data_IF_282037399515
#
_entry.id   IF_282037399515
#
_cell.length_a   1.000
_cell.length_b   1.000
_cell.length_c   1.000
_cell.angle_alpha   90.00
_cell.angle_beta   90.00
_cell.angle_gamma   90.00
#
_symmetry.space_group_name_H-M   'P 1'
#
loop_
_entity.id
_entity.type
_entity.pdbx_description
1 polymer ?
#
# COMPACT_ATOMS: atom_id res chain seq x y z
N UNK A 1 -4.23 0.05 11.77
CA UNK A 1 -4.47 0.49 13.69
C UNK A 1 -4.41 -0.55 14.40
N UNK A 2 -3.84 0.36 16.05
CA UNK A 2 -3.41 -0.36 17.29
C UNK A 2 -4.19 -0.39 18.11
N UNK A 3 -5.14 -1.71 18.02
CA UNK A 3 -6.54 -1.74 18.98
C UNK A 3 -5.53 -1.50 20.51
N UNK A 4 -5.86 -0.71 20.92
CA UNK A 4 -6.28 -0.63 22.98
C UNK A 4 -6.18 -1.54 23.25
N UNK A 5 -5.89 -2.54 23.63
CA UNK A 5 -5.85 -4.09 24.34
C UNK A 5 -6.32 -3.38 26.45
N UNK A 6 -6.12 -2.80 26.64
CA UNK A 6 -6.79 -2.08 27.45
C UNK A 6 -8.05 -1.86 27.93
N UNK A 7 -8.69 -1.34 26.73
CA UNK A 7 -10.08 -1.12 26.68
C UNK A 7 -10.83 -2.69 26.45
N UNK A 8 -10.14 -3.54 26.03
CA UNK A 8 -10.92 -4.92 25.95
C UNK A 8 -10.38 -5.69 27.23
N UNK A 9 -10.07 -5.45 28.34
CA UNK A 9 -9.95 -5.79 29.63
C UNK A 9 -11.08 -5.44 30.81
N UNK A 10 -11.92 -6.43 30.91
CA UNK A 10 -13.21 -6.29 32.04
C UNK A 10 -12.62 -6.39 33.04
N UNK A 11 -12.53 -5.39 33.87
CA UNK A 11 -12.12 -5.44 35.09
C UNK A 11 -13.19 -6.33 36.22
N UNK A 12 -13.96 -6.50 36.34
CA UNK A 12 -15.28 -7.13 37.28
C UNK A 12 -15.46 -8.43 36.90
N UNK A 13 -14.93 -8.86 35.24
CA UNK A 13 -14.53 -10.65 35.21
C UNK A 13 -13.51 -10.94 35.82
N UNK A 14 -12.51 -9.82 35.56
CA UNK A 14 -10.86 -10.31 36.25
C UNK A 14 -11.03 -10.66 38.04
N UNK A 15 -11.78 -9.47 38.76
CA UNK A 15 -11.58 -9.26 39.72
C UNK A 15 -12.94 -10.82 40.35
N UNK A 16 -13.91 -11.14 39.65
CA UNK A 16 -14.54 -12.26 39.64
C UNK A 16 -13.73 -13.69 40.14
N UNK A 17 -13.08 -13.89 38.48
CA UNK A 17 -11.75 -14.86 38.15
C UNK A 17 -11.04 -14.58 39.77
N UNK A 18 -10.53 -13.76 40.46
CA UNK A 18 -9.26 -13.86 41.75
C UNK A 18 -10.45 -14.54 42.44
N UNK A 19 -11.40 -13.75 43.26
CA UNK A 19 -11.93 -14.14 44.26
C UNK A 19 -13.25 -16.06 44.04
N UNK A 20 -13.33 -16.11 42.86
CA UNK A 20 -13.32 -17.67 42.93
C UNK A 20 -12.00 -18.34 42.92
N UNK A 21 -10.59 -17.98 42.48
CA UNK A 21 -9.65 -19.00 42.59
C UNK A 21 -8.96 -18.92 43.98
N UNK A 22 -9.25 -17.57 45.01
CA UNK A 22 -8.89 -17.49 46.27
C UNK A 22 -9.63 -17.97 47.17
N UNK A 23 -11.33 -18.29 46.99
CA UNK A 23 -12.24 -19.34 47.70
C UNK A 23 -11.27 -20.63 47.82
N UNK A 24 -11.54 -21.36 49.26
CA UNK A 24 -11.21 -22.19 49.63
C UNK A 24 -11.60 -23.76 48.90
N UNK A 25 -10.57 -24.03 47.55
CA UNK A 25 -11.47 -25.32 46.87
C UNK A 25 -12.31 -26.32 47.37
N UNK A 26 -12.09 -26.48 48.60
CA UNK A 26 -12.86 -27.68 49.52
C UNK A 26 -14.63 -27.36 49.77
N UNK A 27 -14.88 -28.48 49.08
CA UNK A 27 -16.32 -28.39 48.98
C UNK A 27 -16.96 -28.36 50.68
N UNK A 28 -17.66 -28.01 51.12
CA UNK A 28 -18.32 -28.14 52.43
C UNK A 28 -19.35 -29.10 52.28
N UNK A 29 -19.68 -29.64 53.33
CA UNK A 29 -19.96 -31.26 53.73
C UNK A 29 -21.45 -30.73 53.09
N UNK A 30 -22.92 -29.93 53.64
CA UNK A 30 -23.83 -29.71 52.78
C UNK A 30 -23.53 -29.41 50.98
N UNK A 31 -22.63 -28.93 50.42
CA UNK A 31 -22.91 -29.16 48.82
C UNK A 31 -22.60 -30.54 48.47
N UNK A 32 -21.63 -31.17 49.32
CA UNK A 32 -21.52 -32.35 49.00
C UNK A 32 -22.75 -33.55 48.93
N UNK A 33 -23.61 -33.26 50.11
CA UNK A 33 -24.99 -33.87 50.41
C UNK A 33 -25.61 -33.84 49.44
N UNK A 34 -26.06 -32.34 48.85
CA UNK A 34 -26.90 -31.72 48.32
C UNK A 34 -26.84 -32.34 46.45
N UNK A 35 -25.28 -32.31 46.31
CA UNK A 35 -24.76 -33.26 45.12
C UNK A 35 -24.97 -34.23 45.35
N UNK A 36 -24.80 -35.32 45.88
CA UNK A 36 -25.06 -36.55 45.81
C UNK A 36 -26.36 -37.10 46.07
N UNK A 37 -27.80 -36.06 46.58
CA UNK A 37 -28.83 -36.53 46.47
C UNK A 37 -29.73 -36.56 45.29
N UNK A 38 -28.69 -34.65 44.52
CA UNK A 38 -29.47 -34.48 43.26
C UNK A 38 -28.81 -35.86 42.35
N UNK A 39 -27.64 -36.83 42.42
CA UNK A 39 -27.22 -37.73 41.75
C UNK A 39 -27.92 -38.83 42.05
N UNK A 40 -28.03 -38.88 43.32
CA UNK A 40 -29.09 -40.16 43.47
C UNK A 40 -30.82 -39.90 42.79
N UNK A 41 -31.21 -38.86 42.57
CA UNK A 41 -32.55 -38.92 41.93
C UNK A 41 -32.38 -38.32 40.60
N UNK A 42 -31.17 -38.29 40.59
CA UNK A 42 -31.26 -37.61 38.90
C UNK A 42 -30.18 -38.32 37.97
N UNK A 43 -29.15 -39.51 38.26
CA UNK A 43 -28.25 -39.96 38.16
C UNK A 43 -27.22 -39.32 37.70
N UNK A 44 -27.57 -38.20 37.25
CA UNK A 44 -26.15 -36.86 36.52
C UNK A 44 -26.28 -35.70 37.16
N UNK A 45 -24.92 -34.87 37.78
CA UNK A 45 -24.94 -33.67 38.20
C UNK A 45 -25.47 -32.52 37.07
N UNK A 46 -25.91 -31.76 37.10
CA UNK A 46 -25.95 -30.33 35.80
C UNK A 46 -24.95 -30.15 35.43
N UNK A 47 -24.27 -30.17 35.83
CA UNK A 47 -23.05 -29.89 35.36
C UNK A 47 -22.05 -30.91 34.36
N UNK A 48 -22.51 -32.72 34.43
CA UNK A 48 -22.36 -33.53 33.06
C UNK A 48 -23.03 -33.44 31.90
N UNK A 49 -24.31 -32.60 32.44
CA UNK A 49 -25.71 -33.13 31.25
C UNK A 49 -25.66 -32.03 30.53
N UNK A 50 -24.74 -30.89 30.57
CA UNK A 50 -24.23 -29.80 29.14
C UNK A 50 -23.27 -30.69 28.46
N UNK A 51 -23.64 -30.25 26.71
CA UNK A 51 -23.06 -31.13 26.13
C UNK A 51 -21.80 -29.73 25.78
N UNK A 52 -20.44 -30.40 26.37
CA UNK A 52 -19.42 -29.49 26.04
C UNK A 52 -19.25 -29.40 24.30
N UNK A 53 -19.56 -28.00 23.51
CA UNK A 53 -19.46 -27.77 22.96
C UNK A 53 -18.20 -28.00 22.28
N UNK A 54 -17.37 -28.97 21.65
CA UNK A 54 -16.17 -28.71 20.75
C UNK A 54 -16.12 -27.49 20.32
N UNK A 55 -14.62 -26.84 20.30
CA UNK A 55 -14.02 -26.07 19.68
C UNK A 55 -14.01 -25.92 18.42
N UNK A 56 -14.54 -24.86 17.35
CA UNK A 56 -14.26 -25.43 15.91
C UNK A 56 -13.25 -25.45 15.76
N UNK A 57 -12.32 -27.04 14.97
CA UNK A 57 -12.01 -27.42 14.29
C UNK A 57 -11.91 -26.67 12.88
N UNK A 58 -10.35 -26.49 13.16
CA UNK A 58 -10.15 -25.50 11.77
C UNK A 58 -9.79 -26.56 10.29
N UNK A 59 -10.20 -25.89 9.39
CA UNK A 59 -10.59 -26.04 8.10
C UNK A 59 -9.28 -27.34 7.22
N UNK A 60 -8.59 -27.16 7.84
CA UNK A 60 -7.01 -27.55 7.38
C UNK A 60 -6.70 -29.10 8.37
N UNK A 61 -7.62 -28.59 8.96
CA UNK A 61 -7.64 -30.35 10.19
C UNK A 61 -8.53 -31.46 9.84
N UNK A 62 -9.32 -30.74 9.57
CA UNK A 62 -10.72 -31.72 8.96
C UNK A 62 -10.67 -33.20 8.37
N UNK A 63 -11.07 -34.00 9.06
CA UNK A 63 -10.79 -35.16 8.51
C UNK A 63 -12.14 -35.53 7.81
N UNK A 64 -12.01 -35.14 5.78
CA UNK A 64 -13.03 -35.45 5.29
C UNK A 64 -13.70 -36.61 4.99
N UNK A 65 -15.21 -36.77 5.01
CA UNK A 65 -15.98 -38.23 4.79
C UNK A 65 -15.26 -38.04 3.00
N UNK A 66 -15.13 -39.66 2.67
CA UNK A 66 -14.92 -39.71 0.73
C UNK A 66 -16.48 -39.45 0.66
N UNK A 67 -15.96 -38.70 -0.71
CA UNK A 67 -17.44 -38.20 -1.22
C UNK A 67 -18.21 -39.38 -1.91
N UNK A 68 -19.54 -39.88 -2.42
CA UNK A 68 -19.68 -40.79 -3.19
C UNK A 68 -19.30 -40.86 -4.52
N UNK A 69 -18.99 -41.97 -5.22
CA UNK A 69 -18.15 -41.98 -6.53
C UNK A 69 -18.84 -41.01 -7.93
N UNK A 70 -20.21 -41.12 -7.54
CA UNK A 70 -20.80 -40.45 -8.74
C UNK A 70 -20.97 -38.69 -8.50
N UNK A 71 -20.72 -38.42 -7.16
CA UNK A 71 -20.45 -36.68 -7.24
C UNK A 71 -18.93 -36.14 -7.29
N UNK A 72 -18.19 -37.26 -6.95
CA UNK A 72 -16.80 -36.73 -7.52
C UNK A 72 -16.77 -36.37 -9.28
N UNK A 73 -17.56 -37.58 -9.71
CA UNK A 73 -16.74 -37.61 -11.32
C UNK A 73 -17.27 -36.15 -11.99
N UNK A 74 -18.78 -35.79 -11.52
CA UNK A 74 -19.64 -34.61 -11.76
C UNK A 74 -18.55 -33.38 -11.31
N UNK A 75 -18.28 -33.55 -10.31
CA UNK A 75 -17.12 -32.40 -9.69
C UNK A 75 -15.76 -32.26 -10.25
N UNK A 76 -15.19 -33.37 -10.89
CA UNK A 76 -14.23 -33.47 -11.41
C UNK A 76 -14.48 -33.23 -12.99
N UNK A 77 -15.47 -33.44 -13.81
CA UNK A 77 -16.36 -32.94 -14.95
C UNK A 77 -16.26 -31.53 -14.90
N UNK A 78 -16.90 -30.80 -14.27
CA UNK A 78 -17.25 -29.30 -14.03
C UNK A 78 -15.54 -28.72 -13.73
N UNK A 79 -14.62 -29.27 -12.75
CA UNK A 79 -13.15 -28.66 -12.64
C UNK A 79 -12.10 -28.61 -13.87
N UNK A 80 -12.67 -29.85 -14.91
CA UNK A 80 -11.62 -29.90 -15.84
C UNK A 80 -12.59 -29.19 -16.97
N UNK A 81 -13.88 -28.86 -17.12
CA UNK A 81 -14.07 -27.65 -18.12
C UNK A 81 -13.87 -26.32 -18.09
N UNK A 82 -14.01 -25.69 -16.56
CA UNK A 82 -13.63 -24.81 -15.95
C UNK A 82 -12.19 -24.56 -16.25
N UNK A 83 -11.05 -25.33 -16.48
CA UNK A 83 -9.55 -25.50 -16.58
C UNK A 83 -9.43 -25.36 -17.94
N UNK A 84 -10.03 -26.05 -18.53
CA UNK A 84 -10.32 -25.97 -20.68
C UNK A 84 -10.28 -24.62 -20.46
N UNK A 85 -11.78 -23.61 -20.16
CA UNK A 85 -12.07 -22.62 -20.28
C UNK A 85 -10.94 -21.55 -20.05
N UNK A 86 -10.29 -21.59 -19.06
CA UNK A 86 -9.44 -20.74 -18.26
C UNK A 86 -8.24 -20.98 -19.00
N UNK A 87 -7.74 -22.19 -19.66
CA UNK A 87 -6.54 -22.58 -20.07
C UNK A 87 -6.21 -21.95 -21.74
N UNK A 88 -7.50 -21.94 -22.42
CA UNK A 88 -7.45 -21.20 -23.94
C UNK A 88 -7.83 -19.74 -23.56
N UNK A 89 -8.43 -19.58 -22.85
CA UNK A 89 -8.65 -17.57 -22.13
C UNK A 89 -7.32 -17.41 -22.06
N UNK A 90 -6.94 -17.92 -21.33
CA UNK A 90 -5.07 -17.43 -20.99
C UNK A 90 -4.19 -17.60 -21.93
N UNK A 91 -3.72 -19.07 -22.82
CA UNK A 91 -3.50 -18.92 -23.42
C UNK A 91 -3.86 -18.06 -24.93
N UNK A 92 -4.83 -17.56 -25.30
CA UNK A 92 -5.27 -16.76 -26.00
C UNK A 92 -4.49 -15.41 -25.64
N UNK A 93 -4.64 -14.55 -24.37
CA UNK A 93 -4.12 -13.51 -23.99
C UNK A 93 -2.74 -13.53 -23.33
N UNK A 94 -2.12 -14.76 -23.15
CA UNK A 94 -0.76 -14.80 -23.44
C UNK A 94 -0.05 -14.80 -24.89
N UNK A 95 -0.90 -15.25 -25.98
CA UNK A 95 -0.34 -15.33 -26.95
C UNK A 95 -0.68 -13.79 -27.92
N UNK A 96 -1.40 -13.02 -27.64
CA UNK A 96 -1.81 -11.96 -27.78
C UNK A 96 -0.57 -10.66 -27.52
N UNK A 97 -0.41 -11.33 -25.86
CA UNK A 97 0.69 -10.39 -25.02
C UNK A 97 2.32 -10.48 -25.67
N UNK A 98 2.35 -11.63 -26.21
CA UNK A 98 3.27 -12.19 -26.96
C UNK A 98 3.98 -11.28 -28.00
N UNK A 99 2.81 -12.07 -29.03
CA UNK A 99 2.77 -10.86 -30.17
C UNK A 99 2.69 -9.46 -29.97
N UNK A 100 2.21 -9.06 -29.42
CA UNK A 100 2.03 -7.75 -29.15
C UNK A 100 3.66 -7.44 -28.91
N UNK A 101 4.14 -7.28 -27.74
CA UNK A 101 5.42 -7.74 -27.96
C UNK A 101 6.36 -7.25 -28.25
N UNK A 102 6.39 -8.40 -29.16
CA UNK A 102 7.53 -8.16 -30.81
C UNK A 102 7.41 -7.43 -31.45
N UNK A 103 6.31 -6.76 -31.46
CA UNK A 103 6.04 -5.12 -32.44
C UNK A 103 6.46 -4.16 -31.33
N UNK A 104 7.70 -3.32 -31.71
CA UNK A 104 8.50 -2.30 -31.37
C UNK A 104 8.01 -1.06 -30.82
N UNK A 105 7.13 -0.90 -29.71
CA UNK A 105 6.81 0.65 -29.14
C UNK A 105 7.00 1.49 -30.10
N UNK A 106 6.23 2.05 -31.24
CA UNK A 106 6.89 3.01 -32.15
C UNK A 106 6.65 3.95 -31.13
N UNK A 107 5.22 4.36 -30.60
CA UNK A 107 5.36 5.20 -29.03
C UNK A 107 6.82 5.49 -28.53
N UNK A 108 6.98 4.38 -28.22
CA UNK A 108 8.66 4.49 -27.04
C UNK A 108 9.54 5.04 -28.09
N UNK A 109 9.70 4.68 -29.31
CA UNK A 109 10.47 5.26 -30.87
C UNK A 109 10.32 6.72 -30.74
N UNK A 110 9.35 6.94 -30.45
CA UNK A 110 8.79 8.27 -30.56
C UNK A 110 8.66 9.13 -29.19
N UNK A 111 8.66 8.74 -27.99
CA UNK A 111 8.82 9.57 -27.17
C UNK A 111 10.34 9.36 -27.11
N UNK A 112 11.22 8.82 -27.14
CA UNK A 112 12.64 8.48 -26.87
C UNK A 112 12.85 9.75 -28.45
N UNK A 113 12.78 9.76 -29.68
CA UNK A 113 12.92 11.30 -30.45
C UNK A 113 12.43 12.03 -30.16
N UNK A 114 11.31 12.52 -29.10
CA UNK A 114 11.27 13.67 -28.67
C UNK A 114 11.54 13.99 -27.61
N UNK A 115 11.97 13.60 -26.66
CA UNK A 115 12.99 13.21 -25.51
C UNK A 115 14.34 14.36 -25.90
N UNK A 116 14.87 13.48 -26.61
CA UNK A 116 16.02 13.81 -27.42
C UNK A 116 15.77 15.34 -28.55
N UNK A 117 14.84 15.79 -28.93
CA UNK A 117 14.64 16.97 -29.44
C UNK A 117 14.39 17.76 -28.14
N UNK A 118 13.47 18.09 -27.38
CA UNK A 118 13.71 18.25 -25.66
C UNK A 118 15.06 18.92 -25.09
N UNK A 119 15.97 17.75 -25.46
CA UNK A 119 17.18 18.21 -24.48
C UNK A 119 17.78 18.99 -25.40
N UNK A 120 17.74 18.55 -26.95
CA UNK A 120 18.69 19.27 -27.76
C UNK A 120 18.30 21.08 -27.95
N UNK A 121 16.93 21.08 -27.72
CA UNK A 121 16.00 22.58 -27.39
C UNK A 121 16.72 23.53 -25.96
N UNK A 122 16.73 22.85 -25.09
CA UNK A 122 16.91 23.28 -23.43
C UNK A 122 18.69 23.67 -23.82
N UNK A 123 19.66 22.77 -24.39
CA UNK A 123 20.88 23.26 -24.48
C UNK A 123 21.22 24.26 -25.32
N UNK A 124 20.37 24.92 -26.46
CA UNK A 124 20.15 26.05 -27.43
C UNK A 124 19.80 26.99 -26.97
N UNK A 125 18.66 26.84 -25.68
CA UNK A 125 18.32 27.53 -24.77
C UNK A 125 19.17 28.43 -23.60
N UNK A 126 20.20 27.37 -22.82
CA UNK A 126 21.24 27.76 -22.46
C UNK A 126 22.11 28.53 -22.98
N UNK A 127 22.56 27.84 -24.20
CA UNK A 127 23.70 28.68 -25.13
C UNK A 127 22.97 30.26 -25.56
N UNK A 128 21.96 30.47 -25.98
CA UNK A 128 21.40 31.72 -26.13
C UNK A 128 21.33 32.56 -24.67
N UNK A 129 21.08 32.02 -23.53
CA UNK A 129 21.05 32.55 -22.14
C UNK A 129 22.48 33.40 -22.11
N UNK A 130 23.44 32.28 -22.29
CA UNK A 130 24.42 32.72 -22.03
C UNK A 130 24.86 33.99 -22.70
N UNK A 131 24.43 33.89 -24.58
CA UNK A 131 25.34 34.85 -24.99
C UNK A 131 24.72 36.09 -24.53
N UNK A 132 23.75 36.08 -24.72
CA UNK A 132 22.55 37.06 -24.01
C UNK A 132 23.06 37.72 -22.97
N UNK A 133 23.55 36.91 -21.86
CA UNK A 133 24.26 37.47 -20.83
C UNK A 133 25.76 38.47 -21.07
N UNK A 134 26.85 37.74 -21.95
CA UNK A 134 27.95 38.28 -22.44
C UNK A 134 27.76 39.56 -23.46
N UNK A 135 26.60 39.52 -23.97
CA UNK A 135 26.05 40.73 -24.80
C UNK A 135 25.79 42.01 -23.65
N UNK A 136 24.63 41.62 -22.66
CA UNK A 136 24.72 42.76 -21.69
C UNK A 136 25.92 42.71 -21.00
N UNK A 137 26.80 42.33 -20.70
CA UNK A 137 28.20 42.70 -19.99
C UNK A 137 29.10 43.20 -20.82
N UNK A 138 29.52 43.17 -22.45
CA UNK A 138 29.68 43.62 -22.85
C UNK A 138 29.30 45.26 -23.52
N UNK A 139 27.94 44.89 -23.34
CA UNK A 139 26.84 46.34 -23.33
C UNK A 139 27.65 47.52 -22.25
N UNK A 140 27.43 46.72 -20.62
CA UNK A 140 27.79 47.68 -19.67
C UNK A 140 29.09 47.78 -19.02
N UNK A 141 30.18 47.09 -19.94
CA UNK A 141 31.54 48.03 -19.87
C UNK A 141 32.07 48.94 -20.98
N UNK A 142 31.00 49.03 -22.04
CA UNK A 142 30.78 50.06 -22.91
C UNK A 142 30.33 51.03 -22.22
N UNK A 143 29.13 50.86 -21.45
CA UNK A 143 28.27 52.14 -20.90
C UNK A 143 29.67 52.93 -20.06
N UNK A 144 30.04 52.17 -19.36
CA UNK A 144 31.00 52.42 -17.94
C UNK A 144 32.25 52.94 -18.84
N UNK A 145 32.83 52.68 -20.21
CA UNK A 145 33.97 53.34 -20.57
C UNK A 145 33.21 54.84 -21.82
N UNK A 146 32.44 55.03 -21.72
CA UNK A 146 31.58 55.69 -22.59
C UNK A 146 31.79 57.07 -21.51
N UNK A 147 30.83 56.69 -20.23
CA UNK A 147 30.49 57.16 -18.88
C UNK A 147 32.15 58.21 -18.33
N UNK A 148 32.97 57.36 -18.59
CA UNK A 148 34.43 57.42 -17.82
C UNK A 148 35.30 58.67 -19.23
N UNK A 149 34.72 58.11 -20.24
CA UNK A 149 35.28 59.39 -21.69
C UNK A 149 34.71 60.66 -21.62
N UNK A 150 35.23 61.74 -21.10
CA UNK A 150 34.69 62.51 -20.97
C UNK A 150 35.23 63.68 -22.29
N UNK A 151 34.34 64.31 -22.89
CA UNK A 151 34.79 65.26 -23.83
C UNK A 151 35.78 66.06 -23.81
N UNK A 152 36.78 66.59 -24.33
CA UNK A 152 37.77 67.31 -24.58
C UNK A 152 36.72 69.19 -24.64
N UNK A 153 35.86 68.84 -25.55
CA UNK A 153 35.21 70.57 -25.98
C UNK A 153 34.28 70.89 -24.67
N UNK A 154 33.56 69.84 -24.30
CA UNK A 154 32.45 70.54 -23.54
C UNK A 154 32.55 69.83 -21.71
N UNK A 155 33.91 68.99 -21.64
CA UNK A 155 34.06 68.44 -20.12
C UNK A 155 32.94 67.91 -19.66
N UNK A 156 31.97 67.68 -20.20
CA UNK A 156 30.64 66.61 -19.79
C UNK A 156 30.77 65.35 -20.17
N UNK A 157 30.15 64.39 -19.22
CA UNK A 157 29.85 62.93 -19.82
C UNK A 157 29.25 62.25 -21.16
N UNK A 158 29.87 61.60 -21.59
CA UNK A 158 28.67 61.13 -23.19
C UNK A 158 27.44 60.71 -22.99
N UNK A 159 27.17 60.23 -21.66
CA UNK A 159 26.14 59.34 -21.36
C UNK A 159 25.54 60.03 -19.85
N UNK A 160 23.97 60.23 -19.89
CA UNK A 160 23.58 60.43 -18.54
C UNK A 160 23.64 59.45 -17.43
N UNK A 161 23.96 60.04 -15.74
CA UNK A 161 23.45 58.63 -15.35
C UNK A 161 22.50 58.37 -14.91
N UNK A 162 22.84 56.92 -14.57
CA UNK A 162 22.24 55.71 -14.51
C UNK A 162 20.63 56.18 -14.24
N UNK A 163 19.63 56.56 -14.79
CA UNK A 163 18.45 56.55 -14.69
C UNK A 163 18.25 55.34 -13.36
N UNK A 164 18.13 56.13 -12.07
CA UNK A 164 17.77 54.79 -11.05
C UNK A 164 16.15 54.71 -11.62
N UNK A 165 16.14 53.22 -12.28
CA UNK A 165 14.48 52.76 -12.70
C UNK A 165 14.00 52.74 -10.94
N UNK A 166 12.97 53.32 -10.97
CA UNK A 166 12.14 53.20 -9.53
C UNK A 166 11.30 52.03 -9.64
N UNK A 167 11.59 51.27 -8.46
CA UNK A 167 11.12 49.89 -8.18
C UNK A 167 9.55 49.53 -8.93
#
# INVERSE_FOLDING_TARGET
>A
MRLQVAILRNPDAEQRAKEKAEAPTVKTEEQIKREEELRAKYGTTPWDSHPTKEAPKSVWRRKFRPLPEAKAVDLFADVVGDAFILAVAGGLITFEYWRSSQKPDKNKEMIEELQKRVEELQQREQELLEAERRQRERVELIEQALRAFKDPKTKQPLLPAPATAAA
#
